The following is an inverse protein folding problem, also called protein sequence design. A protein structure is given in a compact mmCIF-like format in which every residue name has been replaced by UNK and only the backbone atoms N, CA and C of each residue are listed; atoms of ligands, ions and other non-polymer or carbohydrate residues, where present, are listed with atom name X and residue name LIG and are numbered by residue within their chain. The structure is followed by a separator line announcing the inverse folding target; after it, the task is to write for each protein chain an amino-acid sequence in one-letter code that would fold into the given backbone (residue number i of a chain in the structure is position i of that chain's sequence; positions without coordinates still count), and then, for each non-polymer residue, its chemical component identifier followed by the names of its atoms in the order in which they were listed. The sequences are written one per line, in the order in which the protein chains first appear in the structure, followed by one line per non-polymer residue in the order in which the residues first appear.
data_IF_963875215334
#
_entry.id   IF_963875215334
#
_cell.length_a   1.000
_cell.length_b   1.000
_cell.length_c   1.000
_cell.angle_alpha   90.00
_cell.angle_beta   90.00
_cell.angle_gamma   90.00
#
_symmetry.space_group_name_H-M   'P 1'
#
loop_
_entity.id
_entity.type
_entity.pdbx_description
1 polymer ?
#
# COMPACT_ATOMS: atom_id res chain seq x y z
N UNK A 1 -39.67 -0.23 -34.13
CA UNK A 1 -38.90 -0.37 -32.82
C UNK A 1 -38.54 1.06 -32.69
N UNK A 2 -38.19 1.53 -32.06
CA UNK A 2 -37.30 2.71 -31.84
C UNK A 2 -35.70 2.84 -31.81
N UNK A 3 -35.11 3.27 -32.60
CA UNK A 3 -33.68 3.24 -32.58
C UNK A 3 -32.86 3.85 -31.61
N UNK A 4 -32.28 3.12 -30.84
CA UNK A 4 -31.91 4.12 -29.14
C UNK A 4 -30.45 4.04 -30.19
N UNK A 5 -30.20 5.70 -30.34
CA UNK A 5 -28.99 5.98 -30.62
C UNK A 5 -28.34 6.63 -28.86
N UNK A 6 -27.79 5.69 -28.20
CA UNK A 6 -26.44 6.02 -27.23
C UNK A 6 -26.27 7.45 -27.54
N UNK A 7 -27.12 8.58 -27.00
CA UNK A 7 -26.81 9.51 -26.28
C UNK A 7 -25.93 9.99 -25.44
N UNK A 8 -24.40 10.67 -25.60
CA UNK A 8 -23.86 10.81 -24.59
C UNK A 8 -24.36 11.39 -23.20
N UNK A 9 -24.96 11.68 -22.99
CA UNK A 9 -25.81 11.83 -21.59
C UNK A 9 -25.88 11.37 -20.60
N UNK A 10 -25.09 10.39 -20.46
CA UNK A 10 -24.68 8.86 -18.96
C UNK A 10 -23.46 8.33 -19.56
N UNK A 11 -21.90 9.66 -19.41
CA UNK A 11 -20.88 9.67 -18.81
C UNK A 11 -20.97 9.25 -17.81
N UNK A 12 -20.62 7.91 -17.90
CA UNK A 12 -20.46 7.04 -16.46
C UNK A 12 -19.11 8.25 -16.56
N UNK A 13 -18.28 8.80 -15.37
CA UNK A 13 -16.94 9.19 -15.31
C UNK A 13 -16.08 8.05 -15.31
N UNK A 14 -15.80 7.62 -16.15
CA UNK A 14 -14.74 6.94 -16.76
C UNK A 14 -13.42 6.76 -16.02
N UNK A 15 -13.16 6.02 -14.40
CA UNK A 15 -11.70 6.06 -14.15
C UNK A 15 -10.41 5.99 -14.94
N UNK A 16 -10.15 7.35 -15.99
CA UNK A 16 -8.95 7.12 -16.40
C UNK A 16 -8.30 7.86 -15.32
N UNK A 17 -6.98 7.14 -15.10
CA UNK A 17 -6.03 8.10 -14.28
C UNK A 17 -5.73 8.93 -14.79
N UNK A 18 -5.27 10.49 -13.63
CA UNK A 18 -4.79 11.74 -14.48
C UNK A 18 -3.62 11.72 -15.21
N UNK A 19 -2.62 10.24 -15.31
CA UNK A 19 -1.35 10.37 -15.22
C UNK A 19 -1.58 8.97 -16.31
N UNK A 20 -0.55 8.49 -17.02
CA UNK A 20 0.22 7.18 -17.76
C UNK A 20 -0.72 5.80 -17.10
N UNK A 21 -0.61 5.37 -17.46
CA UNK A 21 -0.81 3.96 -17.39
C UNK A 21 0.63 3.03 -16.33
N UNK A 22 1.86 3.38 -16.82
CA UNK A 22 3.13 3.11 -16.56
C UNK A 22 3.49 4.79 -15.82
N UNK A 23 3.94 4.69 -14.98
CA UNK A 23 5.18 6.09 -14.16
C UNK A 23 5.94 5.39 -13.50
N UNK A 24 7.54 5.85 -13.41
CA UNK A 24 8.64 5.88 -13.05
C UNK A 24 8.34 6.01 -11.11
N UNK A 25 7.82 4.96 -10.01
CA UNK A 25 7.82 5.85 -8.32
C UNK A 25 9.16 5.61 -8.17
N UNK A 26 10.90 5.75 -8.69
CA UNK A 26 11.69 6.02 -8.29
C UNK A 26 11.51 7.89 -8.46
N UNK A 27 10.95 8.34 -9.46
CA UNK A 27 10.34 9.63 -9.57
C UNK A 27 10.04 10.47 -8.54
N UNK A 28 9.25 9.42 -7.63
CA UNK A 28 8.37 10.43 -6.18
C UNK A 28 9.48 10.57 -5.21
N UNK A 29 8.99 11.39 -4.60
CA UNK A 29 10.38 11.70 -3.13
C UNK A 29 9.70 10.85 -2.23
N UNK A 30 10.19 9.83 -1.59
CA UNK A 30 10.02 9.73 -0.35
C UNK A 30 8.96 10.72 0.70
N UNK A 31 8.57 10.25 1.41
CA UNK A 31 7.51 11.19 2.05
C UNK A 31 7.28 10.86 3.32
N UNK A 32 7.90 11.38 4.63
CA UNK A 32 7.40 11.15 5.57
C UNK A 32 6.11 10.28 5.91
N UNK A 33 6.12 9.22 6.85
CA UNK A 33 4.47 8.45 7.28
C UNK A 33 4.66 8.25 9.12
N UNK A 34 3.41 7.64 9.45
CA UNK A 34 2.72 7.80 10.59
C UNK A 34 3.77 8.00 11.71
N UNK A 35 4.93 7.74 11.65
CA UNK A 35 6.22 7.62 12.63
C UNK A 35 7.33 7.63 12.23
N UNK A 36 8.33 8.47 13.01
CA UNK A 36 9.98 8.40 12.71
C UNK A 36 10.33 7.38 12.25
N UNK A 37 11.20 7.49 11.02
CA UNK A 37 11.82 6.08 10.51
C UNK A 37 11.17 5.32 9.26
N UNK A 38 9.78 5.86 8.72
CA UNK A 38 9.01 5.51 8.12
C UNK A 38 8.57 6.45 7.08
N UNK A 39 7.92 5.67 5.69
CA UNK A 39 8.38 6.91 4.60
C UNK A 39 7.33 6.21 3.85
N UNK A 40 6.89 6.75 2.80
CA UNK A 40 5.99 6.44 1.36
C UNK A 40 6.05 6.76 0.40
N UNK A 41 5.71 6.53 -0.79
CA UNK A 41 5.45 6.72 -2.06
C UNK A 41 4.41 6.61 -2.41
N UNK A 42 2.86 7.10 -2.50
CA UNK A 42 2.06 6.84 -2.54
C UNK A 42 1.60 6.35 -4.38
N UNK A 43 1.73 4.99 -4.07
CA UNK A 43 1.15 4.92 -5.74
C UNK A 43 -0.39 4.75 -6.22
N UNK A 44 -1.60 4.58 -5.79
CA UNK A 44 -2.78 5.00 -5.82
C UNK A 44 -3.23 5.28 -4.86
N UNK A 45 -4.85 5.52 -5.30
CA UNK A 45 -5.90 5.81 -3.87
C UNK A 45 -7.21 5.25 -4.70
N UNK A 46 -7.90 4.58 -4.27
CA UNK A 46 -9.78 4.21 -4.31
C UNK A 46 -10.07 5.22 -3.22
N UNK A 47 -11.00 6.05 -4.00
CA UNK A 47 -11.50 7.51 -3.11
C UNK A 47 -13.01 7.18 -2.66
N UNK A 48 -13.54 5.61 -3.07
CA UNK A 48 -14.50 5.35 -2.60
C UNK A 48 -14.18 4.25 -1.50
N UNK A 49 -13.03 3.66 -1.07
CA UNK A 49 -13.56 3.06 0.13
C UNK A 49 -12.38 3.77 0.57
N UNK A 50 -11.48 4.12 0.65
CA UNK A 50 -10.04 4.90 1.33
C UNK A 50 -9.21 4.20 1.13
N UNK A 51 -9.07 3.19 0.61
CA UNK A 51 -7.61 2.28 -0.02
C UNK A 51 -6.97 3.12 -0.71
N UNK A 52 -5.69 2.26 -0.22
CA UNK A 52 -4.86 2.96 -1.25
C UNK A 52 -3.76 1.70 -1.48
N UNK A 53 -2.62 2.23 -2.68
CA UNK A 53 -1.24 1.68 -2.55
C UNK A 53 -0.30 2.20 -2.89
N UNK A 54 1.04 1.50 -2.04
CA UNK A 54 2.18 2.56 -1.59
C UNK A 54 2.94 1.64 -1.92
N UNK A 55 4.45 2.26 -2.35
CA UNK A 55 5.85 1.67 -1.94
C UNK A 55 6.08 2.14 -0.01
N UNK A 56 5.89 1.38 1.06
CA UNK A 56 6.71 1.93 2.40
C UNK A 56 7.73 1.26 2.45
N UNK A 57 8.29 2.08 2.91
CA UNK A 57 9.73 2.39 3.34
C UNK A 57 9.78 2.14 4.96
N UNK A 58 10.55 1.26 5.94
CA UNK A 58 10.48 1.16 6.81
C UNK A 58 12.31 1.47 7.33
N UNK A 59 13.05 2.20 7.86
CA UNK A 59 14.43 1.99 8.38
C UNK A 59 14.77 1.30 9.73
N UNK A 60 15.81 0.60 9.87
CA UNK A 60 16.53 -0.46 10.91
C UNK A 60 16.09 0.09 11.93
N UNK A 61 15.86 -1.09 12.87
CA UNK A 61 15.32 -0.94 14.33
C UNK A 61 14.36 -0.25 14.58
N UNK A 62 13.39 -0.01 13.40
CA UNK A 62 12.07 0.79 13.68
C UNK A 62 11.07 -0.41 14.26
N UNK A 63 10.36 -0.16 15.39
CA UNK A 63 9.34 -0.90 15.62
C UNK A 63 8.22 -0.39 15.49
N UNK A 64 6.90 -0.82 15.23
CA UNK A 64 5.91 0.09 15.37
C UNK A 64 5.46 0.08 16.26
N UNK A 65 4.14 1.11 16.75
CA UNK A 65 3.46 0.86 18.41
C UNK A 65 2.59 -0.30 17.57
N UNK A 66 1.91 -1.11 19.01
CA UNK A 66 0.60 -2.19 18.49
C UNK A 66 -0.32 -0.85 18.04
N UNK A 67 -1.09 -1.57 17.36
CA UNK A 67 -2.44 -1.14 16.40
C UNK A 67 -2.96 -2.20 15.52
N UNK A 68 -4.41 -2.10 14.98
CA UNK A 68 -5.28 -2.65 14.64
C UNK A 68 -5.59 -2.01 12.89
N UNK A 69 -5.84 -3.05 12.34
CA UNK A 69 -6.13 -2.87 10.83
C UNK A 69 -7.21 -2.66 10.81
N UNK A 70 -7.97 -1.53 10.13
CA UNK A 70 -9.51 -1.47 9.55
C UNK A 70 -9.94 -2.28 8.88
N UNK A 71 -9.06 -2.50 7.71
CA UNK A 71 -9.14 -2.73 6.53
C UNK A 71 -7.96 -3.78 6.35
N UNK A 72 -8.28 -4.82 5.09
CA UNK A 72 -6.72 -6.03 5.11
C UNK A 72 -5.80 -5.04 4.29
N UNK A 73 -4.43 -5.57 4.94
CA UNK A 73 -3.43 -4.94 3.64
C UNK A 73 -2.95 -6.31 3.55
N UNK A 74 -2.23 -6.47 1.95
CA UNK A 74 -1.40 -7.05 1.13
C UNK A 74 -0.11 -6.08 1.05
N UNK A 75 1.05 -7.48 1.61
CA UNK A 75 2.33 -6.71 1.15
C UNK A 75 3.67 -7.50 0.53
N UNK A 76 4.30 -7.32 -0.20
CA UNK A 76 5.29 -8.27 -0.79
C UNK A 76 6.81 -7.30 -0.73
N UNK A 77 7.65 -8.09 -0.10
CA UNK A 77 8.72 -6.99 0.27
C UNK A 77 9.62 -7.28 -0.75
N UNK A 78 10.18 -6.35 -1.23
CA UNK A 78 11.07 -5.88 -2.00
C UNK A 78 12.48 -5.67 -1.76
N UNK A 79 12.79 -5.26 -0.55
CA UNK A 79 14.16 -4.86 0.34
C UNK A 79 13.91 -5.33 1.64
N UNK A 80 15.25 -5.91 2.33
CA UNK A 80 14.97 -5.87 3.77
C UNK A 80 14.27 -6.78 4.46
N UNK A 81 13.67 -6.95 5.47
CA UNK A 81 12.81 -8.00 6.23
C UNK A 81 11.62 -7.03 7.17
N UNK A 82 10.78 -7.77 7.21
CA UNK A 82 9.39 -7.44 8.11
C UNK A 82 8.92 -8.44 8.64
N UNK A 83 8.21 -8.40 10.40
CA UNK A 83 7.85 -9.33 10.58
C UNK A 83 7.02 -8.99 11.95
N UNK A 84 7.15 -10.21 12.92
CA UNK A 84 6.24 -10.56 14.36
C UNK A 84 6.93 -11.30 15.30
N UNK A 85 7.55 -10.79 15.77
CA UNK A 85 8.27 -11.37 16.86
C UNK A 85 9.52 -12.40 16.34
N UNK A 86 10.01 -13.00 16.76
CA UNK A 86 11.26 -14.11 16.19
C UNK A 86 10.42 -14.90 15.09
N UNK A 87 9.78 -15.67 15.37
CA UNK A 87 9.27 -16.98 14.09
C UNK A 87 8.41 -16.42 13.02
N UNK A 88 7.96 -15.31 12.83
CA UNK A 88 7.15 -14.77 11.68
C UNK A 88 7.95 -13.54 10.92
N UNK A 89 8.67 -13.62 10.47
CA UNK A 89 9.70 -12.71 9.92
C UNK A 89 9.59 -13.33 7.96
N UNK A 90 9.32 -11.84 7.27
CA UNK A 90 9.37 -12.45 5.58
C UNK A 90 10.55 -11.00 4.91
N UNK A 91 11.54 -12.06 4.29
CA UNK A 91 12.82 -11.27 3.81
C UNK A 91 11.73 -11.16 2.01
N UNK A 92 13.34 -10.56 1.63
CA UNK A 92 12.94 -10.28 0.08
C UNK A 92 12.43 -11.30 -0.94
N UNK A 93 11.31 -11.55 -1.14
CA UNK A 93 10.39 -12.03 -2.09
C UNK A 93 9.20 -12.51 -1.01
N UNK A 94 9.46 -12.52 -0.31
CA UNK A 94 7.97 -12.66 0.81
C UNK A 94 6.83 -11.53 0.58
N UNK A 95 5.66 -13.03 0.74
CA UNK A 95 4.03 -11.83 0.51
C UNK A 95 3.50 -12.11 2.02
N UNK A 96 2.91 -11.31 2.59
CA UNK A 96 2.21 -11.22 3.75
C UNK A 96 0.54 -10.39 3.66
N UNK A 97 0.26 -11.42 4.04
CA UNK A 97 -1.50 -10.48 4.94
C UNK A 97 -2.08 -10.05 5.65
N UNK A 98 -2.16 -9.07 6.39
CA UNK A 98 -2.58 -8.77 7.31
C UNK A 98 -3.99 -8.55 7.11
N UNK A 99 -5.01 -9.36 7.78
CA UNK A 99 -6.33 -9.60 7.36
C UNK A 99 -7.04 -7.95 8.49
N UNK A 100 -8.26 -7.45 7.96
CA UNK A 100 -8.78 -6.73 8.38
C UNK A 100 -9.21 -7.19 10.06
N UNK A 101 -9.21 -7.08 10.96
CA UNK A 101 -9.56 -6.48 12.40
C UNK A 101 -8.11 -7.21 13.08
N UNK A 102 -6.65 -7.51 12.27
CA UNK A 102 -5.38 -8.09 13.01
C UNK A 102 -5.01 -6.54 13.96
N UNK A 103 -4.67 -7.34 15.09
CA UNK A 103 -4.09 -6.41 16.00
C UNK A 103 -2.51 -6.95 16.10
N UNK A 104 -1.09 -6.13 15.94
CA UNK A 104 -0.26 -6.11 15.99
C UNK A 104 0.57 -5.55 16.33
N UNK A 105 2.69 -5.64 16.27
CA UNK A 105 3.44 -4.84 16.64
C UNK A 105 4.53 -5.42 15.94
N UNK A 106 4.44 -5.07 14.55
CA UNK A 106 5.45 -5.38 13.70
C UNK A 106 6.83 -4.83 13.79
N UNK A 107 8.21 -5.18 13.73
CA UNK A 107 9.44 -4.69 13.49
C UNK A 107 10.58 -5.06 11.85
N UNK A 108 11.22 -4.24 11.99
CA UNK A 108 12.73 -4.16 10.77
C UNK A 108 13.75 -3.96 11.50
N UNK A 109 14.52 -4.83 11.81
CA UNK A 109 15.88 -5.10 12.19
C UNK A 109 16.74 -4.14 11.11
N UNK A 110 16.37 -5.12 10.14
CA UNK A 110 17.65 -4.40 9.20
C UNK A 110 17.04 -3.34 8.02
N UNK A 111 15.78 -2.91 8.53
CA UNK A 111 14.75 -2.13 7.63
C UNK A 111 14.15 -2.93 6.12
N UNK A 112 13.31 -2.26 5.88
CA UNK A 112 12.32 -2.84 4.90
C UNK A 112 11.92 -1.75 3.90
N UNK A 113 11.82 -2.26 2.57
CA UNK A 113 11.12 -1.58 1.22
C UNK A 113 10.14 -3.15 0.79
N UNK A 114 8.46 -2.58 1.34
CA UNK A 114 7.71 -3.31 0.74
C UNK A 114 6.39 -2.44 -0.44
N UNK A 115 6.06 -3.54 -1.43
CA UNK A 115 5.02 -2.95 -1.88
C UNK A 115 3.71 -3.34 -0.90
N UNK A 116 2.63 -2.45 -1.15
CA UNK A 116 1.90 -2.70 0.19
C UNK A 116 0.35 -2.23 -0.69
N UNK A 117 -0.90 -3.10 -0.86
CA UNK A 117 -2.18 -2.71 -0.81
C UNK A 117 -2.75 -2.63 0.38
N UNK A 118 -3.62 -1.51 0.36
CA UNK A 118 -4.36 -1.18 1.65
C UNK A 118 -5.75 -1.40 1.06
N UNK A 119 -6.81 -1.92 1.63
CA UNK A 119 -8.68 -2.23 1.51
C UNK A 119 -9.02 -1.29 1.48
#
# INVERSE_FOLDING_TARGET
MPDTTLTIKNSVKTNRPHRPAFFDPGTLPWVDWVMPGTYFKLLNINELTGGFTMLLKVDPDVTAPVHHHIGGIEAYVVEGEFGYGEDDRGGVGSYVLEAGGSIHEPSSPEGVIMFAVVH
#
